data_IF_810788192073
#
_entry.id   IF_810788192073
#
_cell.length_a   1.000
_cell.length_b   1.000
_cell.length_c   1.000
_cell.angle_alpha   90.00
_cell.angle_beta   90.00
_cell.angle_gamma   90.00
#
_symmetry.space_group_name_H-M   'P 1'
#
loop_
_entity.id
_entity.type
_entity.pdbx_description
1 polymer ?
#
# COMPACT_ATOMS: atom_id res chain seq x y z
N UNK A 1 -0.40 16.90 63.65
CA UNK A 1 -0.52 15.53 63.12
C UNK A 1 -1.15 16.38 61.87
N UNK A 2 -0.58 16.50 60.72
CA UNK A 2 -1.21 17.17 60.00
C UNK A 2 -0.99 16.27 58.33
N UNK A 3 -2.04 15.74 57.81
CA UNK A 3 -2.05 14.57 56.48
C UNK A 3 -1.57 14.81 55.43
N UNK A 4 -0.78 14.84 55.01
CA UNK A 4 0.01 15.12 53.47
C UNK A 4 -0.84 14.64 52.62
N UNK A 5 -2.40 15.64 51.72
CA UNK A 5 -3.17 14.33 50.21
C UNK A 5 -1.95 14.42 49.15
N UNK A 6 -1.65 13.13 49.09
CA UNK A 6 -0.61 13.14 47.88
C UNK A 6 -2.14 13.41 46.65
N UNK A 7 -1.85 14.52 45.77
CA UNK A 7 -2.75 14.55 44.16
C UNK A 7 -1.70 13.58 43.71
N UNK A 8 -2.80 12.77 42.94
CA UNK A 8 -2.03 11.66 41.86
C UNK A 8 -2.69 12.53 40.04
N UNK A 9 -1.59 12.79 39.72
CA UNK A 9 -1.66 13.90 38.51
C UNK A 9 -1.45 12.65 37.19
N UNK A 10 -2.94 11.94 36.90
CA UNK A 10 -3.02 11.48 35.71
C UNK A 10 -2.33 12.23 34.38
N UNK A 11 -1.54 11.82 34.31
CA UNK A 11 -1.30 12.23 32.68
C UNK A 11 -1.69 11.14 31.36
N UNK A 12 -2.91 12.10 30.99
CA UNK A 12 -3.48 11.53 29.57
C UNK A 12 -2.54 11.69 28.41
N UNK A 13 -1.66 10.37 28.15
CA UNK A 13 -1.44 10.41 26.90
C UNK A 13 -2.29 10.33 25.72
N UNK A 14 -2.51 11.43 25.12
CA UNK A 14 -2.84 11.47 23.56
C UNK A 14 -2.24 10.87 22.55
N UNK A 15 -2.96 9.46 21.76
CA UNK A 15 -2.23 8.71 21.22
C UNK A 15 -2.45 9.78 20.10
N UNK A 16 -1.77 9.66 18.99
CA UNK A 16 -1.93 10.65 17.38
C UNK A 16 -3.02 9.66 17.25
N UNK A 17 -3.51 10.21 16.37
CA UNK A 17 -4.56 10.20 15.09
C UNK A 17 -3.49 9.39 14.22
N UNK A 18 -3.24 8.48 14.19
CA UNK A 18 -2.89 7.89 12.53
C UNK A 18 -3.21 8.33 11.50
N UNK A 19 -3.19 9.32 10.86
CA UNK A 19 -3.44 9.61 9.82
C UNK A 19 -3.45 8.27 8.67
N UNK A 20 -4.29 8.12 8.01
CA UNK A 20 -4.26 6.96 7.08
C UNK A 20 -3.45 7.36 6.10
N UNK A 21 -2.41 6.57 5.71
CA UNK A 21 -1.30 6.79 4.23
C UNK A 21 -2.34 7.13 3.12
N UNK A 22 -2.30 8.35 2.31
CA UNK A 22 -2.82 8.15 1.34
C UNK A 22 -1.81 7.42 0.10
N UNK A 23 -3.24 7.42 -0.74
CA UNK A 23 -2.89 6.02 -1.49
C UNK A 23 -1.77 6.49 -2.85
N UNK A 24 -0.81 6.03 -3.13
CA UNK A 24 0.12 6.13 -4.38
C UNK A 24 -0.41 6.68 -5.50
N UNK A 25 -0.07 7.32 -6.53
CA UNK A 25 -0.42 7.89 -7.31
C UNK A 25 -0.68 6.69 -8.70
N UNK A 26 -0.11 5.71 -8.33
CA UNK A 26 -0.48 4.58 -8.73
C UNK A 26 -1.63 3.78 -9.17
N UNK A 27 -2.07 3.69 -7.93
CA UNK A 27 -3.49 3.32 -7.46
C UNK A 27 -4.50 4.82 -6.80
N UNK A 28 -4.20 5.72 -6.91
CA UNK A 28 -5.00 7.04 -6.55
C UNK A 28 -6.44 7.00 -7.71
N UNK A 29 -7.28 7.96 -7.59
CA UNK A 29 -8.19 8.38 -8.37
C UNK A 29 -8.76 7.28 -9.91
N UNK A 30 -8.73 6.10 -9.38
CA UNK A 30 -9.36 4.84 -10.50
C UNK A 30 -10.52 5.03 -10.14
N UNK A 31 -11.07 4.47 -11.68
CA UNK A 31 -12.71 4.34 -12.36
C UNK A 31 -13.13 4.02 -10.99
N UNK A 32 -14.27 4.23 -10.70
CA UNK A 32 -15.20 3.42 -9.69
C UNK A 32 -15.81 1.86 -10.48
N UNK A 33 -15.72 1.53 -11.63
CA UNK A 33 -16.17 0.13 -11.98
C UNK A 33 -14.55 -0.66 -11.68
N UNK A 34 -14.90 -1.60 -11.18
CA UNK A 34 -13.96 -2.78 -11.04
C UNK A 34 -12.88 -3.13 -12.20
N UNK A 35 -13.88 -3.63 -13.43
CA UNK A 35 -12.86 -3.97 -14.39
C UNK A 35 -12.13 -2.63 -15.26
N UNK A 36 -12.67 -1.38 -15.16
CA UNK A 36 -11.89 -0.31 -15.56
C UNK A 36 -11.18 0.01 -14.69
N UNK A 37 -11.04 0.15 -13.39
CA UNK A 37 -10.07 0.13 -12.33
C UNK A 37 -8.92 -0.48 -12.73
N UNK A 38 -9.12 -1.65 -12.85
CA UNK A 38 -8.06 -2.77 -13.26
C UNK A 38 -7.19 -2.76 -14.34
N UNK A 39 -7.77 -2.43 -15.43
CA UNK A 39 -7.21 -1.76 -16.61
C UNK A 39 -6.40 -0.63 -16.42
N UNK A 40 -6.89 0.45 -15.92
CA UNK A 40 -6.00 1.40 -15.58
C UNK A 40 -5.22 1.59 -14.83
N UNK A 41 -5.56 0.62 -13.78
CA UNK A 41 -3.85 0.38 -12.31
C UNK A 41 -3.22 -0.08 -13.63
N UNK A 42 -3.60 -1.55 -14.31
CA UNK A 42 -2.33 -2.18 -14.99
C UNK A 42 -1.31 -1.38 -15.81
N UNK A 43 -2.03 -0.36 -16.57
CA UNK A 43 -1.30 0.24 -17.52
C UNK A 43 -0.72 1.65 -16.29
N UNK A 44 -1.03 2.01 -15.67
CA UNK A 44 -0.48 3.00 -14.74
C UNK A 44 1.09 1.95 -14.16
N UNK A 45 0.62 1.44 -13.58
CA UNK A 45 1.88 0.42 -13.41
C UNK A 45 2.94 -0.03 -14.52
N UNK A 46 2.98 -0.49 -15.39
CA UNK A 46 2.97 -0.79 -16.40
C UNK A 46 4.27 0.32 -17.31
N UNK A 47 3.39 1.65 -17.08
CA UNK A 47 4.06 3.12 -17.59
C UNK A 47 5.02 3.82 -16.52
N UNK A 48 4.76 3.35 -15.41
CA UNK A 48 5.61 3.85 -14.07
C UNK A 48 7.16 3.20 -14.26
N UNK A 49 7.08 2.09 -14.63
CA UNK A 49 8.03 1.28 -14.56
C UNK A 49 9.32 0.88 -15.38
N UNK A 50 10.25 1.42 -15.68
CA UNK A 50 10.86 1.39 -17.16
C UNK A 50 11.46 -0.18 -16.98
N UNK A 51 11.02 -1.25 -17.77
CA UNK A 51 11.90 -2.55 -18.11
C UNK A 51 12.80 -2.90 -18.86
N UNK A 52 14.28 -3.48 -18.58
CA UNK A 52 14.48 -4.10 -17.53
C UNK A 52 14.72 -3.15 -16.87
N UNK A 53 14.30 -3.83 -14.97
CA UNK A 53 15.20 -2.89 -14.34
C UNK A 53 15.41 -4.14 -12.93
N UNK A 54 16.53 -3.64 -11.89
CA UNK A 54 16.84 -4.08 -10.76
C UNK A 54 16.11 -4.47 -9.95
N UNK A 55 15.51 -5.83 -9.47
CA UNK A 55 14.36 -5.79 -8.74
C UNK A 55 14.11 -5.15 -7.27
N UNK A 56 15.81 -4.76 -6.72
CA UNK A 56 15.35 -3.94 -5.57
C UNK A 56 15.51 -2.68 -5.88
N UNK A 57 15.68 -1.41 -6.70
CA UNK A 57 15.10 -0.67 -6.99
C UNK A 57 13.54 -0.57 -7.45
N UNK A 58 12.99 -1.87 -7.82
CA UNK A 58 11.38 -1.93 -7.84
C UNK A 58 11.10 -1.73 -6.26
N UNK A 59 11.71 -2.42 -5.86
CA UNK A 59 11.13 -3.19 -4.19
C UNK A 59 11.40 -1.29 -3.25
N UNK A 60 12.38 -1.31 -3.42
CA UNK A 60 12.77 0.15 -3.21
C UNK A 60 11.62 1.58 -3.53
N UNK A 61 11.30 1.67 -4.28
CA UNK A 61 10.07 2.78 -5.10
C UNK A 61 8.64 1.70 -4.65
N UNK A 62 8.27 0.91 -4.36
CA UNK A 62 6.88 0.32 -3.66
C UNK A 62 6.52 0.60 -2.28
N UNK A 63 8.43 0.06 -1.93
CA UNK A 63 8.09 -0.07 -0.60
C UNK A 63 7.48 2.13 0.13
N UNK A 64 8.56 2.76 -0.66
CA UNK A 64 8.12 4.00 -0.49
C UNK A 64 6.88 5.01 -0.72
N UNK A 65 6.27 3.97 -1.88
CA UNK A 65 4.82 4.26 -2.35
C UNK A 65 3.94 3.97 -1.25
N UNK A 66 4.41 2.83 0.04
CA UNK A 66 3.74 2.14 1.15
C UNK A 66 2.72 0.89 0.55
N UNK A 67 3.37 0.03 -0.20
CA UNK A 67 3.56 -0.93 -0.46
C UNK A 67 3.79 -2.03 0.71
N UNK A 68 2.59 -2.89 1.14
CA UNK A 68 3.76 -4.38 1.75
C UNK A 68 4.35 -5.28 1.02
N UNK A 69 5.40 -5.21 0.38
CA UNK A 69 6.55 -6.39 -0.48
C UNK A 69 6.42 -7.61 -0.32
N UNK A 70 6.35 -8.66 -0.82
CA UNK A 70 6.27 -10.21 -0.47
C UNK A 70 7.31 -10.95 -1.39
N UNK A 71 8.63 -10.61 -1.43
CA UNK A 71 9.70 -11.13 -2.39
C UNK A 71 9.99 -12.21 -2.41
N UNK A 72 8.91 -13.66 -2.20
CA UNK A 72 8.86 -14.66 -2.20
C UNK A 72 8.09 -15.05 -3.17
N UNK A 73 7.28 -14.44 -3.67
CA UNK A 73 6.05 -14.54 -4.61
C UNK A 73 6.12 -13.36 -5.39
N UNK A 74 6.80 -12.63 -5.22
CA UNK A 74 7.02 -11.11 -6.68
C UNK A 74 5.91 -10.53 -6.80
N UNK A 75 5.40 -9.87 -5.49
CA UNK A 75 3.94 -9.11 -5.77
C UNK A 75 4.64 -8.12 -4.23
N UNK A 76 3.52 -6.99 -4.29
CA UNK A 76 3.31 -5.98 -3.59
C UNK A 76 2.08 -5.44 -3.27
N UNK A 77 1.51 -5.42 -2.28
CA UNK A 77 0.07 -4.98 -1.84
C UNK A 77 -0.15 -3.84 -1.09
N UNK A 78 -1.28 -2.87 -1.28
CA UNK A 78 -1.81 -1.89 -1.01
C UNK A 78 -3.35 -2.45 -0.18
N UNK A 79 -4.10 -2.59 0.62
CA UNK A 79 -5.39 -2.71 1.07
C UNK A 79 -5.65 -1.68 1.54
N UNK A 80 -6.95 -1.29 0.90
CA UNK A 80 -8.05 0.09 1.63
C UNK A 80 -9.23 -0.70 2.47
N UNK A 81 -9.85 -0.16 3.51
CA UNK A 81 -11.13 -0.43 3.20
C UNK A 81 -11.99 1.13 3.21
N UNK A 82 -13.50 0.46 2.19
CA UNK A 82 -14.05 1.32 1.86
C UNK A 82 -15.48 1.10 2.63
N UNK A 83 -16.39 1.35 3.23
CA UNK A 83 -17.47 0.81 4.41
C UNK A 83 -16.91 -0.53 4.66
N UNK A 84 -17.93 -0.95 3.92
CA UNK A 84 -17.66 -3.09 4.07
C UNK A 84 -16.61 -3.56 3.28
N UNK A 85 -16.43 -3.27 1.90
CA UNK A 85 -15.81 -3.75 0.84
C UNK A 85 -14.02 -3.30 1.62
N UNK A 86 -13.25 -4.08 0.62
CA UNK A 86 -12.23 -4.28 0.55
C UNK A 86 -11.48 -4.12 -0.89
N UNK A 87 -10.71 -2.81 -1.08
CA UNK A 87 -9.99 -2.48 -1.68
C UNK A 87 -8.36 -2.77 -1.99
N UNK A 88 -7.87 -3.77 -3.11
CA UNK A 88 -6.42 -4.90 -2.80
C UNK A 88 -5.98 -3.68 -4.41
N UNK A 89 -4.78 -3.31 -4.45
CA UNK A 89 -4.25 -2.83 -5.43
C UNK A 89 -2.85 -3.51 -5.40
N UNK A 90 -2.64 -4.64 -6.24
CA UNK A 90 -1.44 -5.91 -6.19
C UNK A 90 -0.61 -5.51 -7.36
N UNK A 91 0.62 -4.71 -7.32
CA UNK A 91 1.67 -5.14 -8.00
C UNK A 91 2.45 -6.32 -8.00
N UNK A 92 2.59 -7.05 -9.20
CA UNK A 92 3.41 -8.27 -9.53
C UNK A 92 4.13 -8.38 -10.36
N UNK A 93 5.39 -9.07 -10.70
CA UNK A 93 6.50 -8.84 -11.19
C UNK A 93 7.00 -10.06 -11.48
N UNK A 94 7.63 -10.79 -12.92
CA UNK A 94 8.49 -11.45 -12.83
C UNK A 94 9.92 -11.27 -12.65
N UNK A 95 10.97 -12.39 -12.20
CA UNK A 95 12.11 -12.05 -11.66
C UNK A 95 13.18 -13.32 -12.29
N UNK A 96 14.16 -12.65 -13.27
CA UNK A 96 15.06 -13.80 -13.42
C UNK A 96 16.32 -12.88 -13.51
N UNK A 97 17.02 -13.76 -12.12
CA UNK A 97 18.37 -13.40 -11.73
C UNK A 97 18.83 -12.41 -11.34
N UNK A 98 17.80 -11.75 -10.07
CA UNK A 98 17.31 -10.10 -9.65
C UNK A 98 17.15 -9.05 -10.34
N UNK A 99 17.01 -9.55 -11.84
CA UNK A 99 16.54 -8.62 -12.94
C UNK A 99 14.52 -8.72 -13.04
N UNK A 100 14.17 -7.27 -13.17
CA UNK A 100 12.61 -7.57 -13.55
C UNK A 100 12.57 -7.25 -14.86
N UNK A 101 11.77 -8.28 -15.53
CA UNK A 101 11.50 -8.48 -17.36
C UNK A 101 9.88 -8.29 -17.76
N UNK A 102 9.37 -8.46 -16.87
CA UNK A 102 7.85 -8.61 -16.72
C UNK A 102 7.35 -7.65 -15.29
N UNK A 103 6.24 -6.29 -15.36
CA UNK A 103 5.48 -6.31 -14.34
C UNK A 103 3.94 -5.95 -14.84
N UNK A 104 3.07 -6.37 -13.99
CA UNK A 104 1.81 -5.59 -14.40
C UNK A 104 0.98 -5.03 -12.63
N UNK A 105 -0.41 -4.80 -13.01
CA UNK A 105 -1.30 -4.33 -11.68
C UNK A 105 -2.50 -4.98 -11.70
N UNK A 106 -2.88 -5.39 -10.22
CA UNK A 106 -4.28 -5.88 -10.57
C UNK A 106 -4.82 -4.98 -9.69
N UNK A 107 -6.12 -4.89 -9.70
CA UNK A 107 -7.09 -4.41 -8.68
C UNK A 107 -8.23 -5.18 -8.41
N UNK A 108 -8.78 -5.25 -7.14
CA UNK A 108 -10.15 -6.16 -6.58
C UNK A 108 -10.70 -5.26 -5.71
N UNK A 109 -11.79 -5.99 -5.95
CA UNK A 109 -12.86 -5.19 -4.72
C UNK A 109 -13.35 -6.28 -4.20
N UNK A 110 -13.44 -6.56 -3.24
CA UNK A 110 -14.28 -7.79 -1.98
C UNK A 110 -14.84 -6.88 -1.05
N UNK A 111 -16.51 -7.13 -1.53
CA UNK A 111 -17.58 -7.27 -0.41
C UNK A 111 -18.05 -8.53 0.38
N UNK A 112 -18.16 -8.07 1.58
CA UNK A 112 -19.12 -9.60 2.12
C UNK A 112 -20.62 -10.16 1.72
#
# INVERSE_FOLDING_TARGET
MRPRLLLILAALVAAPLAAETPLPEIAAGLPDQVAEANAAFNARVQARFALPLAEDDLIAVLETDGFAVDRSVSFADIERRDGLCLRRYRVVWNNEGGTVDAIGGAYGLVCP
#
